data_IF_775698462193
#
_entry.id   IF_775698462193
#
_cell.length_a   1.000
_cell.length_b   1.000
_cell.length_c   1.000
_cell.angle_alpha   90.00
_cell.angle_beta   90.00
_cell.angle_gamma   90.00
#
_symmetry.space_group_name_H-M   'P 1'
#
loop_
_entity.id
_entity.type
_entity.pdbx_description
1 polymer ?
#
# COMPACT_ATOMS: atom_id res chain seq x y z
N UNK A 1 18.25 -0.10 18.66
CA UNK A 1 16.77 -0.71 18.78
C UNK A 1 16.62 -1.68 17.74
N UNK A 2 17.62 -2.93 17.46
CA UNK A 2 17.32 -3.65 16.40
C UNK A 2 16.18 -4.39 16.88
N UNK A 3 15.62 -4.64 15.87
CA UNK A 3 14.67 -6.41 16.13
C UNK A 3 15.62 -7.65 15.73
N UNK A 4 16.15 -8.09 16.67
CA UNK A 4 17.00 -9.48 16.98
C UNK A 4 15.94 -10.09 15.77
N UNK A 5 16.88 -11.20 14.90
CA UNK A 5 15.42 -11.47 14.00
C UNK A 5 15.01 -11.20 13.13
N UNK A 6 14.66 -9.93 12.32
CA UNK A 6 14.27 -9.44 11.61
C UNK A 6 13.14 -9.38 11.06
N UNK A 7 13.29 -9.24 9.46
CA UNK A 7 11.72 -9.61 9.01
C UNK A 7 11.74 -10.87 8.23
N UNK A 8 10.53 -11.23 8.20
CA UNK A 8 9.28 -10.66 8.48
C UNK A 8 8.94 -11.49 10.28
N UNK A 9 9.39 -11.61 10.77
CA UNK A 9 9.52 -12.00 12.59
C UNK A 9 10.18 -10.71 13.15
N UNK A 10 9.60 -11.02 14.39
CA UNK A 10 9.84 -9.83 14.67
C UNK A 10 10.07 -10.79 16.87
N UNK A 11 11.12 -10.33 16.78
CA UNK A 11 12.22 -11.66 18.28
C UNK A 11 12.05 -12.99 18.15
N UNK A 12 11.67 -13.76 16.59
CA UNK A 12 11.65 -14.96 16.18
C UNK A 12 10.29 -15.36 16.00
N UNK A 13 9.38 -14.65 16.25
CA UNK A 13 8.03 -14.61 16.19
C UNK A 13 7.61 -13.99 15.14
N UNK A 14 6.37 -14.23 14.39
CA UNK A 14 5.43 -13.39 13.67
C UNK A 14 4.56 -12.68 14.69
N UNK A 15 3.99 -13.53 15.68
CA UNK A 15 3.45 -12.61 16.39
C UNK A 15 4.05 -12.67 17.99
N UNK A 16 5.22 -11.73 17.95
CA UNK A 16 5.64 -11.97 19.45
C UNK A 16 4.94 -11.45 20.15
N UNK A 17 5.56 -11.82 22.02
CA UNK A 17 4.70 -10.94 23.12
C UNK A 17 5.28 -9.44 22.87
N UNK A 18 4.02 -8.94 23.21
CA UNK A 18 4.26 -7.34 23.08
C UNK A 18 4.83 -7.14 24.53
N UNK A 19 6.19 -6.65 24.54
CA UNK A 19 6.75 -6.37 26.22
C UNK A 19 7.03 -5.13 26.19
N UNK A 20 6.28 -4.00 25.30
CA UNK A 20 6.57 -2.90 25.39
C UNK A 20 6.22 -2.04 24.35
N UNK A 21 6.16 -0.48 24.48
CA UNK A 21 5.79 0.40 23.33
C UNK A 21 5.79 0.27 22.08
N UNK A 22 6.91 -0.42 21.99
CA UNK A 22 7.93 0.07 20.46
C UNK A 22 7.45 -1.56 20.20
N UNK A 23 7.06 -2.27 20.50
CA UNK A 23 6.73 -3.51 19.81
C UNK A 23 5.10 -3.52 19.20
N UNK A 24 4.76 -3.16 20.34
CA UNK A 24 2.97 -2.51 19.92
C UNK A 24 2.88 -1.91 19.15
N UNK A 25 3.65 -0.65 18.56
CA UNK A 25 3.64 -0.03 17.54
C UNK A 25 4.35 -0.64 16.32
N UNK A 26 5.11 -1.41 15.91
CA UNK A 26 5.61 -1.91 15.21
C UNK A 26 4.45 -3.23 14.28
N UNK A 27 3.77 -3.90 15.67
CA UNK A 27 2.79 -4.72 14.90
C UNK A 27 1.68 -4.00 14.52
N UNK A 28 1.36 -2.95 15.39
CA UNK A 28 0.06 -2.17 14.83
C UNK A 28 0.60 -1.70 13.15
N UNK A 29 1.83 -1.09 12.82
CA UNK A 29 2.36 -0.66 11.52
C UNK A 29 2.01 -2.28 10.72
N UNK A 30 2.76 -3.17 10.98
CA UNK A 30 2.98 -4.28 10.23
C UNK A 30 0.79 -4.75 9.83
N UNK A 31 0.54 -4.97 10.92
CA UNK A 31 -0.75 -5.17 10.43
C UNK A 31 -1.86 -4.38 9.36
N UNK A 32 -1.80 -2.77 9.83
CA UNK A 32 -2.06 -1.73 8.79
C UNK A 32 -1.77 -2.19 7.54
N UNK A 33 -0.16 -2.27 7.55
CA UNK A 33 0.34 -2.64 6.42
C UNK A 33 0.13 -3.74 5.61
N UNK A 34 -0.75 -4.72 6.20
CA UNK A 34 -1.18 -6.19 5.61
C UNK A 34 -2.41 -5.72 5.52
N UNK A 35 -3.36 -5.03 6.46
CA UNK A 35 -4.43 -4.54 5.66
C UNK A 35 -4.91 -3.94 4.79
N UNK A 36 -4.12 -2.59 4.46
CA UNK A 36 -4.47 -1.96 3.62
C UNK A 36 -3.40 -2.59 2.14
N UNK A 37 -2.69 -3.08 2.14
CA UNK A 37 -1.73 -4.39 1.09
C UNK A 37 -2.93 -5.05 0.27
N UNK A 38 -3.64 -6.04 1.41
CA UNK A 38 -5.25 -6.61 0.65
C UNK A 38 -6.21 -5.74 0.01
N UNK A 39 -6.37 -4.88 0.61
CA UNK A 39 -7.44 -3.74 0.20
C UNK A 39 -7.02 -3.72 -1.51
N UNK A 40 -5.85 -2.81 -1.54
CA UNK A 40 -5.57 -2.20 -2.82
C UNK A 40 -4.98 -3.42 -3.78
N UNK A 41 -4.40 -4.86 -3.37
CA UNK A 41 -4.63 -5.68 -4.45
C UNK A 41 -6.17 -6.66 -4.36
N UNK A 42 -7.00 -6.23 -3.89
CA UNK A 42 -8.66 -7.36 -4.28
C UNK A 42 -9.29 -5.94 -4.91
N UNK A 43 -8.76 -4.28 -4.90
CA UNK A 43 -9.92 -3.28 -5.89
C UNK A 43 -8.57 -3.36 -6.84
N UNK A 44 -7.30 -3.53 -6.83
CA UNK A 44 -7.07 -3.55 -8.54
C UNK A 44 -7.29 -4.60 -9.41
N UNK A 45 -7.61 -6.11 -8.10
CA UNK A 45 -8.00 -7.07 -8.83
C UNK A 45 -9.57 -7.04 -9.44
N UNK A 46 -10.74 -6.53 -8.47
CA UNK A 46 -11.95 -5.89 -8.69
C UNK A 46 -11.83 -4.86 -10.01
N UNK A 47 -11.09 -3.71 -10.28
CA UNK A 47 -10.87 -2.78 -11.01
C UNK A 47 -10.46 -3.65 -12.67
N UNK A 48 -9.45 -4.48 -13.03
CA UNK A 48 -8.83 -5.66 -13.85
C UNK A 48 -9.92 -6.41 -14.09
N UNK A 49 -11.03 -7.01 -13.63
CA UNK A 49 -12.49 -7.49 -14.14
C UNK A 49 -13.02 -6.83 -14.54
N UNK A 50 -13.38 -5.80 -14.14
CA UNK A 50 -14.53 -4.59 -14.37
C UNK A 50 -14.06 -3.83 -16.29
N UNK A 51 -12.74 -3.35 -16.07
CA UNK A 51 -11.95 -3.43 -16.71
C UNK A 51 -12.33 -4.08 -18.37
N UNK A 52 -11.67 -5.16 -17.91
CA UNK A 52 -12.08 -6.37 -18.82
C UNK A 52 -13.89 -5.85 -19.96
N UNK A 53 -14.78 -6.13 -18.82
CA UNK A 53 -15.88 -6.24 -19.30
C UNK A 53 -16.60 -4.86 -19.75
N UNK A 54 -15.96 -3.74 -19.52
CA UNK A 54 -16.70 -2.58 -20.03
C UNK A 54 -16.01 -2.22 -21.28
N UNK A 55 -14.58 -2.92 -21.69
CA UNK A 55 -13.76 -2.48 -22.67
C UNK A 55 -12.89 -0.94 -22.71
N UNK A 56 -13.29 -0.59 -21.26
CA UNK A 56 -12.71 1.24 -21.40
C UNK A 56 -11.72 0.81 -20.54
N UNK A 57 -11.55 0.22 -19.05
CA UNK A 57 -10.61 0.02 -17.91
C UNK A 57 -9.03 -0.18 -17.98
N UNK A 58 -8.17 0.24 -19.19
CA UNK A 58 -6.83 0.15 -19.35
C UNK A 58 -6.30 1.05 -18.29
N UNK A 59 -6.56 2.50 -18.19
CA UNK A 59 -5.79 3.42 -18.04
C UNK A 59 -5.90 3.25 -15.84
N UNK A 60 -6.95 2.63 -15.68
CA UNK A 60 -7.66 2.55 -14.05
C UNK A 60 -7.08 1.24 -14.29
N UNK A 61 -7.10 0.34 -14.74
CA UNK A 61 -5.66 -1.02 -14.23
C UNK A 61 -4.65 -0.81 -14.15
N UNK A 62 -3.96 0.48 -15.47
CA UNK A 62 -2.78 0.27 -15.11
C UNK A 62 -2.32 1.19 -13.58
N UNK A 63 -3.31 2.51 -13.28
CA UNK A 63 -3.12 3.25 -12.29
C UNK A 63 -3.08 2.44 -10.99
N UNK A 64 -4.40 1.22 -10.51
CA UNK A 64 -3.94 0.49 -9.58
C UNK A 64 -3.19 -0.73 -10.03
N UNK A 65 -2.40 -1.15 -10.24
CA UNK A 65 -0.81 -1.76 -10.88
C UNK A 65 -0.22 -1.38 -10.01
N UNK A 66 0.57 0.06 -10.82
CA UNK A 66 1.31 0.66 -10.27
C UNK A 66 1.46 1.20 -8.79
N UNK A 67 0.02 1.17 -7.82
CA UNK A 67 -0.23 2.10 -6.91
C UNK A 67 0.39 0.55 -5.83
N UNK A 68 -0.23 -0.81 -6.42
CA UNK A 68 0.23 -1.71 -5.87
C UNK A 68 1.52 -2.25 -5.67
N UNK A 69 2.43 -1.78 -7.03
CA UNK A 69 3.53 -2.12 -7.41
C UNK A 69 4.40 -1.38 -6.26
N UNK A 70 3.90 -0.09 -5.92
CA UNK A 70 4.41 1.00 -4.98
C UNK A 70 4.76 0.85 -3.79
N UNK A 71 3.27 0.39 -3.64
CA UNK A 71 2.81 -0.68 -2.08
C UNK A 71 4.27 -1.90 -1.68
N UNK A 72 4.20 -2.90 -2.53
CA UNK A 72 4.48 -3.77 -2.31
C UNK A 72 6.32 -3.51 -2.32
N UNK A 73 6.58 -2.47 -2.75
CA UNK A 73 8.14 -2.22 -2.91
C UNK A 73 8.57 -1.76 -1.44
N UNK A 74 7.37 -0.68 -1.04
CA UNK A 74 7.65 -0.09 0.23
C UNK A 74 7.72 -1.38 1.17
N UNK A 75 7.03 -1.92 1.10
CA UNK A 75 7.01 -3.04 2.43
C UNK A 75 8.26 -3.92 2.16
N UNK A 76 8.93 -4.35 0.91
CA UNK A 76 10.28 -4.90 0.98
C UNK A 76 11.49 -3.73 1.32
N UNK A 77 11.46 -2.23 0.85
CA UNK A 77 12.18 -1.59 1.83
C UNK A 77 12.11 -1.36 2.91
N UNK A 78 10.82 -1.53 4.10
CA UNK A 78 10.98 -1.16 5.02
C UNK A 78 10.97 -2.41 5.55
N UNK A 79 11.16 -3.87 5.00
CA UNK A 79 11.70 -5.60 5.77
C UNK A 79 12.90 -4.59 5.64
N UNK A 80 13.54 -4.75 4.09
CA UNK A 80 15.16 -3.97 4.58
C UNK A 80 16.04 -3.25 5.54
N UNK A 81 15.06 -2.25 5.66
CA UNK A 81 15.73 -1.20 6.51
C UNK A 81 15.71 -2.11 7.96
N UNK A 82 14.99 -3.03 8.46
CA UNK A 82 14.85 -4.11 9.77
C UNK A 82 16.05 -4.83 9.70
N UNK A 83 16.44 -5.68 8.88
CA UNK A 83 17.16 -6.58 8.37
C UNK A 83 18.81 -5.76 8.42
N UNK A 84 18.90 -4.26 8.18
CA UNK A 84 20.00 -3.65 8.11
C UNK A 84 20.56 -2.45 9.54
N UNK A 85 19.23 -2.49 9.83
CA UNK A 85 19.47 -1.68 11.44
C UNK A 85 20.31 -2.48 12.52
N UNK A 86 21.04 -2.03 12.25
CA UNK A 86 22.30 -2.68 13.81
C UNK A 86 21.88 -1.55 14.62
N UNK A 87 22.67 -2.49 16.11
CA UNK A 87 22.21 -1.17 17.11
C UNK A 87 22.85 -0.23 17.51
N UNK A 88 23.93 0.25 16.15
CA UNK A 88 24.75 1.21 16.75
C UNK A 88 24.45 2.59 15.52
N UNK A 89 24.16 2.13 14.27
CA UNK A 89 23.80 2.72 13.27
C UNK A 89 22.19 2.62 12.46
N UNK A 90 21.66 3.38 12.04
CA UNK A 90 20.71 3.76 11.98
C UNK A 90 20.45 4.03 10.24
N UNK A 91 19.62 2.90 9.24
CA UNK A 91 20.30 3.07 7.77
C UNK A 91 19.18 4.36 7.37
N UNK A 92 19.67 5.27 7.54
CA UNK A 92 19.12 6.48 6.94
C UNK A 92 18.26 6.69 5.70
N UNK A 93 19.31 6.31 4.72
CA UNK A 93 18.79 6.23 3.40
C UNK A 93 17.48 5.35 3.33
N UNK A 94 17.57 4.02 3.43
CA UNK A 94 16.75 3.00 3.54
C UNK A 94 15.49 3.15 4.20
N UNK A 95 15.52 4.16 5.48
CA UNK A 95 14.48 5.00 6.14
C UNK A 95 13.81 5.78 5.28
N UNK A 96 14.34 6.76 4.61
CA UNK A 96 14.05 7.60 3.48
C UNK A 96 13.50 7.42 2.64
N UNK A 97 13.76 5.97 1.66
CA UNK A 97 13.49 5.53 0.59
C UNK A 97 11.56 5.07 1.03
N UNK A 98 11.74 4.07 2.27
CA UNK A 98 10.67 3.59 2.77
C UNK A 98 9.27 4.78 2.87
N UNK A 99 10.04 5.86 3.21
CA UNK A 99 8.94 7.28 3.85
C UNK A 99 8.39 7.82 2.13
N UNK A 100 9.25 7.78 1.13
CA UNK A 100 9.34 8.01 -0.02
C UNK A 100 8.28 7.12 -0.68
N UNK A 101 8.71 6.25 -1.02
CA UNK A 101 7.40 4.99 -1.61
C UNK A 101 6.37 4.92 -0.87
N UNK A 102 5.99 5.03 0.47
CA UNK A 102 5.21 4.96 1.28
C UNK A 102 4.05 5.83 0.95
N UNK A 103 4.69 7.35 1.34
CA UNK A 103 4.06 8.64 0.76
C UNK A 103 3.36 8.77 -0.71
N UNK A 104 4.01 7.90 -1.97
CA UNK A 104 4.01 8.36 -3.49
C UNK A 104 2.79 7.59 -3.38
N UNK A 105 2.55 6.00 -2.78
CA UNK A 105 2.17 4.87 -3.14
C UNK A 105 0.42 5.38 -2.60
N UNK A 106 0.50 5.88 -1.18
CA UNK A 106 -0.74 7.12 -0.89
C UNK A 106 -1.33 8.18 -2.56
N UNK A 107 -0.36 9.08 -1.88
CA UNK A 107 -0.61 10.21 -3.43
C UNK A 107 -1.43 9.45 -4.56
N UNK A 108 -0.65 8.47 -5.18
CA UNK A 108 -1.00 7.89 -6.13
C UNK A 108 -2.50 7.12 -5.80
N UNK A 109 -2.67 6.12 -4.71
CA UNK A 109 -3.90 5.51 -4.15
C UNK A 109 -4.85 6.97 -4.59
N UNK A 110 -4.88 7.97 -3.92
CA UNK A 110 -5.77 9.35 -3.72
C UNK A 110 -6.25 9.72 -4.84
N UNK A 111 -5.37 9.88 -6.20
CA UNK A 111 -5.56 10.17 -7.19
C UNK A 111 -6.22 9.61 -7.80
N UNK A 112 -5.87 8.20 -7.96
CA UNK A 112 -6.77 6.90 -8.45
C UNK A 112 -7.81 7.00 -8.63
N UNK A 113 -8.28 6.95 -7.13
CA UNK A 113 -9.78 7.19 -6.30
C UNK A 113 -10.61 8.26 -6.92
N UNK A 114 -9.79 9.73 -6.97
CA UNK A 114 -10.22 10.85 -7.82
C UNK A 114 -10.73 10.68 -8.72
N UNK A 115 -9.57 9.97 -10.07
CA UNK A 115 -10.01 10.02 -10.98
C UNK A 115 -11.68 8.96 -11.45
N UNK A 116 -11.60 7.60 -10.64
CA UNK A 116 -12.66 6.88 -10.67
C UNK A 116 -13.91 7.63 -10.42
N UNK A 117 -13.86 8.60 -9.12
CA UNK A 117 -15.10 9.36 -8.53
C UNK A 117 -15.39 10.35 -9.54
N UNK A 118 -14.70 10.79 -10.64
CA UNK A 118 -14.60 11.97 -11.67
C UNK A 118 -15.71 11.24 -12.85
N UNK A 119 -14.92 9.83 -12.94
CA UNK A 119 -15.56 9.28 -14.36
C UNK A 119 -16.88 8.72 -14.06
N UNK A 120 -17.05 8.10 -12.92
CA UNK A 120 -18.55 8.01 -12.28
C UNK A 120 -19.62 8.73 -12.50
N UNK A 121 -19.10 10.26 -11.85
CA UNK A 121 -19.82 11.14 -12.22
C UNK A 121 -20.41 11.99 -13.33
N UNK A 122 -19.20 11.98 -13.65
CA UNK A 122 -19.53 11.95 -15.86
C UNK A 122 -20.69 11.26 -16.48
N UNK A 123 -20.45 10.01 -16.33
CA UNK A 123 -21.15 8.78 -16.44
C UNK A 123 -22.63 8.94 -16.54
N UNK A 124 -23.13 9.67 -14.60
CA UNK A 124 -24.50 9.55 -13.78
C UNK A 124 -25.44 10.84 -14.40
N UNK A 125 -24.32 12.12 -15.19
CA UNK A 125 -24.49 13.29 -15.50
C UNK A 125 -25.41 12.74 -17.56
N UNK A 126 -24.74 12.26 -18.18
CA UNK A 126 -24.79 11.75 -19.38
C UNK A 126 -26.16 10.95 -19.24
N UNK A 127 -26.48 10.23 -18.39
CA UNK A 127 -27.59 9.73 -18.08
C UNK A 127 -28.50 9.89 -18.00
N UNK A 128 -28.57 11.30 -16.94
CA UNK A 128 -29.41 11.94 -16.20
C UNK A 128 -30.07 12.73 -17.96
N UNK A 129 -29.30 13.21 -18.46
CA UNK A 129 -29.48 14.17 -20.12
C UNK A 129 -30.12 13.29 -20.87
N UNK A 130 -30.18 12.13 -20.83
CA UNK A 130 -30.43 11.17 -22.26
C UNK A 130 -32.19 10.47 -21.51
N UNK A 131 -32.74 10.93 -20.64
CA UNK A 131 -34.05 10.57 -20.17
C UNK A 131 -34.48 11.68 -19.71
N UNK A 132 -34.36 12.94 -20.00
CA UNK A 132 -35.34 14.22 -20.42
C UNK A 132 -35.58 14.55 -21.54
#
# INVERSE_FOLDING_TARGET
IGFPNGWPKCQGSILPSIDGPGILVQMIHRFGAAIVGLILILTAARIRVDARDAGEGEAFSRAAEVVTGFWILNVFVGGMYIVFADSKEFPEFISLLHLVFGVTSFIAAAVTLMMLRLAYLRKTDVIGEMND
#
